data_IF_357913739176
#
_entry.id   IF_357913739176
#
_cell.length_a   1.000
_cell.length_b   1.000
_cell.length_c   1.000
_cell.angle_alpha   90.00
_cell.angle_beta   90.00
_cell.angle_gamma   90.00
#
_symmetry.space_group_name_H-M   'P 1'
#
loop_
_entity.id
_entity.type
_entity.pdbx_description
1 polymer ?
#
# COMPACT_ATOMS: atom_id res chain seq x y z
N UNK A 1 -26.54 -40.81 26.76
CA UNK A 1 -25.44 -39.78 26.02
C UNK A 1 -27.13 -39.00 26.30
N UNK A 2 -27.35 -37.82 26.57
CA UNK A 2 -28.25 -36.21 26.58
C UNK A 2 -28.46 -35.71 25.81
N UNK A 3 -29.60 -35.70 25.39
CA UNK A 3 -30.77 -35.02 24.33
C UNK A 3 -29.71 -33.49 24.29
N UNK A 4 -29.26 -33.04 25.12
CA UNK A 4 -28.38 -31.67 25.22
C UNK A 4 -27.19 -31.13 24.92
N UNK A 5 -26.71 -32.58 24.52
CA UNK A 5 -25.22 -32.40 23.76
C UNK A 5 -25.83 -32.43 22.08
N UNK A 6 -26.67 -33.55 21.75
CA UNK A 6 -26.86 -33.65 20.12
C UNK A 6 -27.51 -32.11 20.06
N UNK A 7 -28.15 -31.45 20.81
CA UNK A 7 -28.63 -29.79 20.35
C UNK A 7 -27.40 -28.75 19.95
N UNK A 8 -26.25 -29.00 21.27
CA UNK A 8 -25.42 -27.94 21.21
C UNK A 8 -24.48 -28.75 20.01
N UNK A 9 -24.38 -30.32 19.95
CA UNK A 9 -23.41 -30.57 18.83
C UNK A 9 -24.52 -29.92 17.42
N UNK A 10 -25.45 -30.18 17.52
CA UNK A 10 -26.52 -29.26 16.08
C UNK A 10 -26.18 -28.15 15.68
N UNK A 11 -26.43 -27.51 17.03
CA UNK A 11 -26.66 -25.91 16.87
C UNK A 11 -25.02 -25.45 16.60
N UNK A 12 -23.88 -25.86 17.01
CA UNK A 12 -22.53 -26.10 16.57
C UNK A 12 -22.24 -25.93 15.20
N UNK A 13 -22.90 -27.13 14.60
CA UNK A 13 -22.78 -27.42 13.19
C UNK A 13 -23.99 -26.38 11.97
N UNK A 14 -24.86 -26.02 12.80
CA UNK A 14 -25.37 -24.95 11.83
C UNK A 14 -25.10 -23.80 11.77
N UNK A 15 -24.28 -22.92 12.94
CA UNK A 15 -23.08 -21.91 13.07
C UNK A 15 -22.14 -21.94 12.48
N UNK A 16 -21.35 -23.08 12.06
CA UNK A 16 -20.67 -23.26 11.37
C UNK A 16 -20.95 -23.54 10.07
N UNK A 17 -21.87 -23.88 9.77
CA UNK A 17 -22.11 -23.78 7.77
C UNK A 17 -22.58 -22.37 7.64
N UNK A 18 -23.38 -21.82 9.01
CA UNK A 18 -23.71 -20.75 8.36
C UNK A 18 -22.00 -19.50 8.17
N UNK A 19 -21.54 -19.92 9.12
CA UNK A 19 -19.85 -18.97 8.64
C UNK A 19 -19.19 -19.44 7.83
N UNK A 20 -19.37 -20.61 7.50
CA UNK A 20 -18.59 -20.56 6.10
C UNK A 20 -19.31 -20.65 4.53
N UNK A 21 -20.76 -20.33 4.62
CA UNK A 21 -21.47 -19.96 3.67
C UNK A 21 -21.51 -17.93 3.28
N UNK A 22 -21.74 -17.40 4.61
CA UNK A 22 -21.25 -16.20 4.38
C UNK A 22 -19.54 -15.52 4.48
N UNK A 23 -18.50 -16.89 4.54
CA UNK A 23 -17.27 -16.39 4.51
C UNK A 23 -17.11 -16.52 2.39
N UNK A 24 -18.05 -17.74 2.44
CA UNK A 24 -17.78 -17.36 0.61
C UNK A 24 -18.89 -16.61 -0.21
N UNK A 25 -19.82 -16.09 0.18
CA UNK A 25 -20.37 -14.94 -0.02
C UNK A 25 -19.52 -13.12 0.06
N UNK A 26 -18.84 -13.39 0.70
CA UNK A 26 -17.94 -12.59 0.91
C UNK A 26 -16.58 -12.59 -0.04
N UNK A 27 -15.90 -13.71 0.09
CA UNK A 27 -15.07 -13.73 -0.69
C UNK A 27 -15.29 -13.57 -2.24
N UNK A 28 -16.42 -14.56 -2.67
CA UNK A 28 -17.22 -14.42 -4.13
C UNK A 28 -17.58 -12.87 -4.41
N UNK A 29 -18.10 -11.88 -3.52
CA UNK A 29 -18.25 -10.28 -3.60
C UNK A 29 -16.78 -10.25 -3.80
N UNK A 30 -15.62 -10.30 -3.25
CA UNK A 30 -14.15 -9.58 -3.22
C UNK A 30 -13.72 -9.65 -4.87
N UNK A 31 -13.77 -10.80 -4.76
CA UNK A 31 -13.32 -11.63 -6.43
C UNK A 31 -13.86 -10.60 -7.58
N UNK A 32 -15.14 -10.25 -7.82
CA UNK A 32 -16.44 -9.94 -8.55
C UNK A 32 -15.63 -8.25 -7.72
N UNK A 33 -15.52 -7.33 -7.38
CA UNK A 33 -15.02 -6.39 -7.54
C UNK A 33 -13.17 -6.01 -7.98
N UNK A 34 -12.46 -7.30 -7.52
CA UNK A 34 -11.11 -7.53 -7.84
C UNK A 34 -11.14 -7.56 -9.51
N UNK A 35 -11.56 -8.17 -9.77
CA UNK A 35 -12.08 -8.21 -11.03
C UNK A 35 -12.33 -7.10 -12.18
N UNK A 36 -13.43 -6.28 -11.48
CA UNK A 36 -13.69 -4.79 -11.90
C UNK A 36 -12.86 -3.85 -11.87
N UNK A 37 -11.79 -4.05 -10.42
CA UNK A 37 -10.83 -3.18 -10.67
C UNK A 37 -9.28 -2.73 -10.88
N UNK A 38 -9.33 -4.24 -11.05
CA UNK A 38 -7.48 -5.01 -10.89
C UNK A 38 -7.35 -5.26 -12.78
N UNK A 39 -7.46 -3.83 -13.74
CA UNK A 39 -7.49 -4.25 -14.77
C UNK A 39 -6.72 -2.70 -15.38
N UNK A 40 -6.30 -2.93 -16.27
CA UNK A 40 -5.58 -1.87 -16.99
C UNK A 40 -6.46 -0.36 -16.93
N UNK A 41 -7.89 -0.35 -16.92
CA UNK A 41 -8.13 0.77 -17.04
C UNK A 41 -8.73 1.55 -15.80
N UNK A 42 -7.86 0.50 -14.96
CA UNK A 42 -8.51 1.45 -13.54
C UNK A 42 -6.61 2.64 -13.35
N UNK A 43 -5.83 2.74 -14.23
CA UNK A 43 -4.80 3.06 -14.11
C UNK A 43 -4.95 4.25 -14.47
N UNK A 44 -5.83 4.90 -15.47
CA UNK A 44 -5.88 5.79 -15.83
C UNK A 44 -6.72 7.13 -14.97
N UNK A 45 -7.49 6.19 -14.57
CA UNK A 45 -8.37 7.61 -13.15
C UNK A 45 -7.58 7.13 -11.67
N UNK A 46 -6.62 6.21 -11.84
CA UNK A 46 -5.74 6.14 -10.13
C UNK A 46 -4.48 7.08 -10.42
N UNK A 47 -4.17 7.64 -8.61
CA UNK A 47 -3.19 8.11 -8.71
C UNK A 47 -1.81 7.00 -9.22
N UNK A 48 -1.78 5.91 -9.16
CA UNK A 48 -0.30 4.66 -9.61
C UNK A 48 -0.75 5.09 -11.66
N UNK A 49 -1.50 5.90 -12.31
CA UNK A 49 -0.72 6.47 -13.49
C UNK A 49 0.23 7.06 -13.44
N UNK A 50 0.86 8.19 -12.53
CA UNK A 50 2.11 8.86 -12.52
C UNK A 50 3.58 7.69 -12.43
N UNK A 51 3.46 6.79 -11.57
CA UNK A 51 4.40 5.69 -11.92
C UNK A 51 4.76 4.94 -13.21
N UNK A 52 3.33 4.82 -13.77
CA UNK A 52 3.40 4.10 -15.37
C UNK A 52 3.77 5.02 -16.37
N UNK A 53 4.23 6.16 -15.84
CA UNK A 53 4.98 7.04 -16.90
C UNK A 53 6.10 7.07 -17.06
N UNK A 54 6.69 6.12 -16.57
CA UNK A 54 8.21 5.52 -16.34
C UNK A 54 8.76 4.34 -16.78
N UNK A 55 9.94 4.07 -17.19
CA UNK A 55 10.13 2.88 -17.64
C UNK A 55 11.79 2.33 -16.91
N UNK A 56 12.15 3.42 -16.19
CA UNK A 56 13.54 2.75 -15.07
C UNK A 56 13.11 2.90 -14.10
N UNK A 57 13.72 1.76 -13.54
CA UNK A 57 13.59 1.50 -11.72
C UNK A 57 13.46 2.41 -11.00
N UNK A 58 14.42 2.81 -10.90
CA UNK A 58 14.76 4.31 -10.12
C UNK A 58 13.04 5.12 -10.02
N UNK A 59 12.99 5.72 -11.40
CA UNK A 59 12.29 6.81 -11.69
C UNK A 59 10.54 6.09 -11.28
N UNK A 60 10.05 4.99 -11.48
CA UNK A 60 9.32 4.24 -11.10
C UNK A 60 9.02 4.27 -9.31
N UNK A 61 10.25 3.63 -8.80
CA UNK A 61 10.46 3.79 -7.45
C UNK A 61 9.99 5.33 -6.70
N UNK A 62 10.76 6.27 -7.11
CA UNK A 62 10.36 7.69 -6.72
C UNK A 62 8.85 8.58 -7.49
N UNK A 63 9.09 8.28 -8.35
CA UNK A 63 7.18 8.53 -8.63
C UNK A 63 6.36 7.82 -7.50
N UNK A 64 6.57 6.53 -7.58
CA UNK A 64 5.63 6.06 -6.79
C UNK A 64 5.31 6.01 -5.39
N UNK A 65 6.59 6.32 -4.34
CA UNK A 65 6.63 6.58 -3.32
C UNK A 65 6.16 7.71 -3.26
N UNK A 66 6.52 9.15 -3.82
CA UNK A 66 5.85 10.67 -3.57
C UNK A 66 4.17 10.73 -3.87
N UNK A 67 4.01 10.02 -4.80
CA UNK A 67 2.35 9.56 -5.17
C UNK A 67 1.72 8.78 -4.26
N UNK A 68 2.21 8.04 -3.92
CA UNK A 68 1.30 7.41 -2.06
C UNK A 68 2.11 8.42 -1.50
N UNK A 69 2.34 8.98 -1.01
CA UNK A 69 2.51 9.54 0.16
C UNK A 69 1.39 10.75 -0.36
N UNK A 70 1.33 11.10 -0.98
CA UNK A 70 -0.14 12.02 -1.79
C UNK A 70 -1.06 12.16 -1.66
N UNK A 71 -1.25 10.46 -1.60
CA UNK A 71 -2.59 9.95 -1.79
C UNK A 71 -3.77 9.24 -0.66
N UNK A 72 -4.25 11.40 -0.79
CA UNK A 72 -4.89 11.03 0.87
C UNK A 72 -5.87 12.41 0.47
N UNK A 73 -7.57 12.34 1.13
CA UNK A 73 -8.29 12.97 0.21
C UNK A 73 -8.57 12.77 -1.01
N UNK A 74 -9.76 13.99 -1.42
CA UNK A 74 -10.33 13.63 -2.79
C UNK A 74 -9.33 12.94 -3.94
N UNK A 75 -9.97 12.59 -4.84
CA UNK A 75 -9.04 11.66 -6.01
C UNK A 75 -8.46 12.78 -7.36
N UNK A 76 -9.57 13.82 -7.53
CA UNK A 76 -9.09 14.82 -8.78
C UNK A 76 -8.46 16.11 -7.97
N UNK A 77 -7.80 16.12 -6.43
CA UNK A 77 -7.03 17.08 -5.89
C UNK A 77 -5.94 16.35 -5.70
N UNK A 78 -5.80 14.15 -5.34
CA UNK A 78 -4.47 13.84 -5.52
C UNK A 78 -3.80 13.58 -7.13
N UNK A 79 -4.43 13.76 -8.17
CA UNK A 79 -4.60 13.53 -9.39
C UNK A 79 -3.50 14.95 -9.79
N UNK A 80 -4.21 16.17 -9.45
CA UNK A 80 -4.04 17.56 -9.31
C UNK A 80 -2.62 17.80 -8.88
N UNK A 81 -2.47 17.28 -7.34
CA UNK A 81 -0.95 17.65 -7.22
C UNK A 81 0.12 16.40 -7.14
N UNK A 82 -0.45 15.95 -7.91
CA UNK A 82 1.03 14.81 -8.21
C UNK A 82 1.59 15.15 -9.85
N UNK A 83 0.38 15.47 -10.82
CA UNK A 83 0.72 16.10 -12.04
C UNK A 83 1.31 17.54 -11.46
N UNK A 84 1.35 18.24 -10.70
CA UNK A 84 1.90 19.46 -10.41
C UNK A 84 3.50 18.60 -10.15
N UNK A 85 3.58 17.63 -9.36
CA UNK A 85 5.06 17.26 -8.68
C UNK A 85 5.73 16.88 -9.72
N UNK A 86 4.94 15.85 -10.73
CA UNK A 86 5.50 15.09 -11.94
C UNK A 86 6.24 16.29 -12.97
N UNK A 87 5.58 17.60 -13.10
CA UNK A 87 6.13 18.72 -13.87
C UNK A 87 7.04 19.46 -13.20
N UNK A 88 6.93 19.79 -11.69
CA UNK A 88 8.34 19.90 -10.97
C UNK A 88 9.92 19.21 -11.39
N UNK A 89 9.67 18.09 -11.40
CA UNK A 89 10.50 17.21 -11.72
C UNK A 89 11.14 17.15 -12.86
N UNK A 90 10.38 17.73 -13.74
CA UNK A 90 10.49 17.73 -15.29
C UNK A 90 10.32 16.37 -15.97
N UNK A 91 9.66 15.65 -15.46
CA UNK A 91 9.10 14.25 -15.59
C UNK A 91 10.63 13.18 -15.59
N UNK A 92 10.92 13.82 -15.01
CA UNK A 92 12.92 13.13 -14.53
C UNK A 92 13.54 12.81 -13.27
N UNK A 93 12.66 12.14 -12.42
CA UNK A 93 12.71 11.68 -11.03
C UNK A 93 13.80 11.08 -10.44
N UNK A 94 14.40 11.00 -11.01
CA UNK A 94 15.78 10.55 -10.06
C UNK A 94 16.71 11.67 -10.43
N UNK A 95 16.81 12.33 -11.90
CA UNK A 95 17.64 13.53 -12.01
C UNK A 95 17.59 14.69 -11.11
N UNK A 96 16.44 14.80 -11.02
CA UNK A 96 15.68 16.05 -9.99
C UNK A 96 16.21 15.56 -8.43
N UNK A 97 15.89 14.57 -8.07
CA UNK A 97 16.47 13.85 -6.51
C UNK A 97 17.85 14.20 -7.40
N UNK A 98 18.90 13.87 -7.70
CA UNK A 98 20.00 14.13 -7.72
C UNK A 98 20.56 15.24 -7.63
N UNK A 99 19.77 16.19 -8.56
CA UNK A 99 20.47 17.71 -8.63
C UNK A 99 20.43 18.58 -7.22
N UNK A 100 19.22 18.15 -6.36
CA UNK A 100 19.34 19.05 -4.96
C UNK A 100 18.34 20.09 -5.47
N UNK A 101 17.80 20.61 -6.69
CA UNK A 101 16.94 21.79 -6.87
C UNK A 101 15.84 21.44 -6.06
N UNK A 102 15.44 20.12 -5.50
CA UNK A 102 14.24 20.52 -4.60
C UNK A 102 13.93 21.08 -3.06
N UNK A 103 15.69 21.43 -2.29
CA UNK A 103 16.11 22.35 -1.67
C UNK A 103 15.55 23.68 -1.80
N UNK A 104 15.16 23.95 -2.87
CA UNK A 104 15.16 25.84 -3.51
C UNK A 104 13.67 25.71 -3.55
N UNK A 105 13.10 24.14 -4.43
CA UNK A 105 11.64 24.16 -5.39
C UNK A 105 10.68 24.29 -3.89
N UNK A 106 11.40 23.34 -2.93
CA UNK A 106 10.45 22.83 -1.30
C UNK A 106 10.86 23.82 -0.12
N UNK A 107 10.94 24.55 -0.44
CA UNK A 107 11.57 26.20 1.08
C UNK A 107 10.71 26.35 1.24
N UNK A 108 9.93 26.60 2.60
CA UNK A 108 9.28 27.47 2.92
C UNK A 108 8.22 26.14 3.68
N UNK A 109 7.25 27.11 4.71
CA UNK A 109 6.38 26.24 5.00
C UNK A 109 4.87 26.61 4.74
N UNK A 110 4.88 26.92 3.64
CA UNK A 110 3.77 27.34 2.74
C UNK A 110 3.31 25.29 2.69
N UNK A 111 1.76 25.55 2.14
CA UNK A 111 1.17 24.24 1.63
C UNK A 111 1.49 23.92 0.45
N UNK A 112 1.78 22.34 0.24
CA UNK A 112 2.10 22.46 -1.36
C UNK A 112 0.73 21.79 -1.40
N UNK A 113 0.25 20.10 -0.17
CA UNK A 113 -0.74 19.58 -0.58
C UNK A 113 -1.14 19.75 0.70
N UNK A 114 -2.86 19.98 0.69
CA UNK A 114 -3.52 19.85 2.07
C UNK A 114 -2.35 20.55 3.29
N UNK A 115 -2.75 19.29 4.19
CA UNK A 115 -1.77 19.39 5.18
C UNK A 115 0.43 18.89 4.98
N UNK A 116 0.21 18.86 3.56
CA UNK A 116 1.54 18.56 3.68
C UNK A 116 2.58 20.02 3.18
N UNK A 117 3.53 20.35 4.34
CA UNK A 117 3.70 21.67 3.69
C UNK A 117 5.40 21.33 2.79
N UNK A 118 6.33 22.59 1.76
CA UNK A 118 6.74 22.24 0.98
C UNK A 118 7.96 21.34 1.70
N UNK A 119 8.34 22.52 3.05
CA UNK A 119 9.63 21.58 3.84
C UNK A 119 9.34 19.96 4.04
N UNK A 120 7.98 19.96 4.26
CA UNK A 120 7.87 18.46 4.36
C UNK A 120 8.08 17.58 2.73
N UNK A 121 7.78 17.94 1.84
CA UNK A 121 8.52 17.34 0.76
C UNK A 121 9.93 17.78 0.58
N UNK A 122 10.24 18.81 0.98
CA UNK A 122 11.35 18.66 0.39
C UNK A 122 12.67 17.75 1.67
N UNK A 123 12.21 17.07 2.90
CA UNK A 123 12.37 16.27 3.38
C UNK A 123 12.13 14.44 2.78
N UNK A 124 11.01 14.56 2.08
CA UNK A 124 10.68 13.13 1.27
C UNK A 124 11.51 13.74 -0.11
N UNK A 125 12.29 14.06 -0.46
CA UNK A 125 13.00 14.28 -1.31
C UNK A 125 14.49 14.21 -0.84
N UNK A 126 14.68 14.47 0.62
CA UNK A 126 15.98 14.60 1.26
C UNK A 126 16.26 13.00 1.35
N UNK A 127 15.24 12.20 2.16
CA UNK A 127 15.21 10.49 1.83
C UNK A 127 15.72 10.19 0.60
N UNK A 128 14.79 10.60 -0.31
CA UNK A 128 15.07 9.83 -1.59
C UNK A 128 16.54 9.79 -1.96
N UNK A 129 17.53 11.56 -1.67
CA UNK A 129 18.29 11.77 -2.32
C UNK A 129 19.99 10.65 -1.53
N UNK A 130 19.09 10.46 0.41
CA UNK A 130 20.05 9.87 0.73
C UNK A 130 20.16 8.36 0.08
N UNK A 131 19.18 7.89 -0.68
CA UNK A 131 18.81 6.69 -1.06
C UNK A 131 19.95 6.32 -2.02
N UNK A 132 20.00 7.33 -3.15
CA UNK A 132 19.85 6.96 -4.60
C UNK A 132 21.44 7.67 -4.63
N UNK A 133 21.97 8.47 -3.82
CA UNK A 133 23.69 9.20 -3.45
C UNK A 133 24.40 7.47 -3.36
N UNK A 134 23.94 6.23 -2.66
CA UNK A 134 24.55 5.07 -2.20
C UNK A 134 24.14 3.73 -3.40
N UNK A 135 22.68 3.73 -3.47
CA UNK A 135 22.21 2.82 -3.98
C UNK A 135 21.45 2.79 -5.40
N UNK A 136 21.56 2.26 -6.54
CA UNK A 136 20.79 1.96 -7.50
C UNK A 136 19.21 1.86 -7.52
N UNK A 137 18.60 1.19 -6.02
CA UNK A 137 17.43 1.22 -5.96
C UNK A 137 17.15 1.15 -4.55
N UNK A 138 16.19 1.55 -4.71
CA UNK A 138 15.37 1.58 -2.93
C UNK A 138 15.32 0.70 -2.52
N UNK A 139 14.69 -0.76 -3.43
CA UNK A 139 15.16 -1.90 -2.88
C UNK A 139 16.43 -2.61 -2.70
N UNK A 140 17.43 -1.96 -3.19
CA UNK A 140 18.61 -2.19 -2.84
C UNK A 140 19.31 -2.26 -1.07
N UNK A 141 18.93 -0.74 -1.34
CA UNK A 141 18.54 -0.13 0.10
C UNK A 141 18.09 -0.97 1.33
N UNK A 142 17.42 -1.06 1.33
CA UNK A 142 16.48 -2.34 1.93
C UNK A 142 17.02 -3.44 1.96
N UNK A 143 17.32 -4.37 1.46
CA UNK A 143 18.39 -5.38 1.00
C UNK A 143 19.75 -5.11 2.10
N UNK A 144 20.13 -4.08 2.59
CA UNK A 144 21.00 -3.96 3.47
C UNK A 144 20.70 -3.94 4.84
N UNK A 145 19.10 -3.75 5.14
CA UNK A 145 18.71 -3.73 6.48
C UNK A 145 18.70 -5.65 6.31
N UNK A 146 19.22 -5.88 7.72
CA UNK A 146 19.19 -7.39 8.00
C UNK A 146 17.94 -8.27 8.27
N UNK A 147 17.09 -7.46 9.02
CA UNK A 147 15.75 -7.67 10.10
C UNK A 147 14.45 -7.20 9.53
N UNK A 148 13.62 -7.56 9.64
CA UNK A 148 12.07 -7.34 9.99
C UNK A 148 11.55 -7.18 7.95
N UNK A 149 10.32 -7.34 8.52
CA UNK A 149 9.61 -7.05 7.07
C UNK A 149 9.74 -6.03 6.43
N UNK A 150 9.42 -5.76 4.51
CA UNK A 150 9.71 -4.66 4.08
C UNK A 150 9.13 -3.58 4.56
N UNK A 151 7.95 -3.15 5.07
CA UNK A 151 7.54 -2.43 5.69
C UNK A 151 8.70 -1.87 6.68
N UNK A 152 8.66 -2.74 7.75
CA UNK A 152 9.63 -2.63 9.01
C UNK A 152 10.92 -1.84 8.66
N UNK A 153 11.68 -2.63 7.60
CA UNK A 153 12.78 -1.90 6.98
C UNK A 153 12.78 -0.79 6.10
N UNK A 154 11.24 -0.01 5.66
CA UNK A 154 11.44 1.32 4.96
C UNK A 154 11.01 1.53 6.24
N UNK A 155 10.53 1.27 7.37
CA UNK A 155 10.13 2.66 8.63
C UNK A 155 11.43 2.79 9.21
N UNK A 156 12.48 1.92 9.10
CA UNK A 156 13.57 2.33 9.77
C UNK A 156 14.80 3.16 8.93
N UNK A 157 14.60 2.88 7.40
CA UNK A 157 15.21 4.11 6.37
C UNK A 157 14.64 5.45 6.20
N UNK A 158 13.47 5.41 6.90
CA UNK A 158 13.03 6.70 6.58
C UNK A 158 12.79 7.22 7.99
N UNK A 159 13.32 6.75 9.04
CA UNK A 159 13.26 7.04 10.94
C UNK A 159 11.54 7.15 11.28
N UNK A 160 10.69 6.51 11.03
CA UNK A 160 9.32 6.62 11.11
C UNK A 160 8.85 5.32 11.80
N UNK A 161 7.74 5.22 12.66
CA UNK A 161 7.31 4.43 13.43
C UNK A 161 6.70 3.21 13.22
N UNK A 162 7.04 1.79 13.25
CA UNK A 162 6.85 0.35 12.80
C UNK A 162 5.95 0.66 13.54
N UNK A 163 4.75 1.01 14.35
CA UNK A 163 3.69 0.63 15.36
C UNK A 163 2.70 1.22 14.68
N UNK A 164 2.92 1.46 13.89
CA UNK A 164 0.97 2.53 12.88
C UNK A 164 1.08 1.91 11.65
N UNK A 165 -0.22 1.48 11.42
CA UNK A 165 -0.81 0.97 9.94
C UNK A 165 0.43 1.18 8.93
N UNK A 166 0.74 2.51 8.79
CA UNK A 166 2.02 3.10 7.51
C UNK A 166 0.97 2.67 6.08
N UNK A 167 0.07 3.30 5.94
CA UNK A 167 -0.92 3.03 4.88
C UNK A 167 -0.27 3.69 4.05
N UNK A 168 0.50 4.68 3.79
CA UNK A 168 1.23 5.31 2.30
C UNK A 168 2.64 4.38 1.80
N UNK A 169 3.74 4.15 2.96
CA UNK A 169 3.90 2.88 3.24
C UNK A 169 4.07 1.08 2.13
N UNK A 170 2.64 1.23 3.06
CA UNK A 170 2.30 -0.13 2.24
C UNK A 170 1.46 -0.29 1.21
N UNK A 171 0.77 1.08 1.05
CA UNK A 171 0.21 0.99 -0.61
C UNK A 171 1.87 0.95 -1.69
N UNK A 172 2.83 1.56 -1.39
CA UNK A 172 4.01 1.76 -2.26
C UNK A 172 4.30 0.40 -2.04
N UNK A 173 4.59 -0.49 -1.13
CA UNK A 173 5.52 -1.78 -1.05
C UNK A 173 4.54 -2.27 -1.92
N UNK A 174 2.88 -2.33 -1.71
CA UNK A 174 2.33 -3.39 -2.86
C UNK A 174 2.66 -2.77 -4.52
N UNK A 175 2.12 -1.94 -4.55
CA UNK A 175 3.28 -1.18 -5.89
C UNK A 175 4.50 -2.52 -6.42
N UNK A 176 5.70 -1.75 -5.62
CA UNK A 176 6.60 -2.18 -5.93
C UNK A 176 6.49 -4.26 -6.29
N UNK A 177 5.90 -4.62 -5.03
CA UNK A 177 6.21 -6.24 -4.46
C UNK A 177 5.33 -6.84 -5.53
N UNK A 178 3.99 -6.75 -4.82
CA UNK A 178 2.86 -7.54 -5.61
C UNK A 178 2.89 -7.65 -7.07
N UNK A 179 2.96 -8.72 -7.95
CA UNK A 179 3.23 -9.34 -9.29
C UNK A 179 1.96 -10.13 -9.44
N UNK A 180 1.89 -10.51 -10.97
CA UNK A 180 0.55 -11.01 -11.53
C UNK A 180 -0.55 -10.37 -11.46
N UNK A 181 -0.24 -8.42 -11.79
CA UNK A 181 -0.86 -7.54 -12.02
C UNK A 181 -0.86 -6.42 -13.02
N UNK A 182 -2.11 -6.32 -13.76
CA UNK A 182 -2.08 -5.29 -14.53
C UNK A 182 -1.50 -3.89 -14.12
N UNK A 183 -1.84 -3.62 -12.57
CA UNK A 183 -2.29 -2.53 -11.99
C UNK A 183 -0.44 -2.10 -11.24
N UNK A 184 -0.32 -3.13 -10.44
CA UNK A 184 1.24 -3.22 -9.57
C UNK A 184 2.22 -3.63 -10.43
N UNK A 185 3.11 -3.01 -10.34
CA UNK A 185 4.34 -3.30 -10.96
C UNK A 185 5.31 -4.16 -10.83
N UNK A 186 5.52 -5.02 -9.24
CA UNK A 186 6.10 -5.96 -9.09
C UNK A 186 7.54 -5.86 -9.31
N UNK A 187 8.42 -5.03 -9.43
CA UNK A 187 9.45 -5.01 -9.78
C UNK A 187 10.77 -5.44 -9.10
N UNK A 188 10.17 -5.38 -7.62
CA UNK A 188 11.12 -5.53 -6.38
C UNK A 188 10.75 -7.39 -6.47
N UNK A 189 11.99 -7.87 -6.50
CA UNK A 189 12.02 -9.39 -6.54
C UNK A 189 12.92 -9.84 -5.56
N UNK A 190 13.27 -9.16 -4.78
CA UNK A 190 13.42 -9.97 -3.68
C UNK A 190 12.70 -9.91 -2.03
N UNK A 191 11.47 -9.91 -2.52
CA UNK A 191 10.39 -9.41 -1.13
C UNK A 191 9.15 -10.80 -1.91
N UNK A 192 8.65 -11.68 -0.45
CA UNK A 192 7.44 -11.97 -1.06
C UNK A 192 6.15 -11.21 -0.83
N UNK A 193 5.66 -11.47 -1.76
CA UNK A 193 3.87 -10.67 -1.79
C UNK A 193 3.51 -10.97 -0.31
N UNK A 194 3.67 -12.12 0.18
CA UNK A 194 2.93 -12.62 1.55
C UNK A 194 3.72 -12.01 2.55
N UNK A 195 4.48 -11.09 2.16
CA UNK A 195 4.74 -10.30 3.59
C UNK A 195 4.34 -8.62 3.19
N UNK A 196 3.24 -8.39 2.40
CA UNK A 196 2.18 -7.25 2.35
C UNK A 196 1.58 -7.17 3.11
N UNK A 197 1.33 -5.59 4.07
CA UNK A 197 0.08 -5.58 5.02
C UNK A 197 -1.08 -4.36 3.92
N UNK A 198 -2.23 -5.10 4.23
CA UNK A 198 -3.12 -4.43 3.51
C UNK A 198 -2.93 -2.95 3.56
N UNK A 199 -2.88 -1.85 3.14
CA UNK A 199 -2.89 -0.62 3.31
C UNK A 199 -4.05 0.14 4.02
N UNK A 200 -3.90 0.19 5.26
CA UNK A 200 -5.45 0.61 5.97
C UNK A 200 -5.65 1.94 6.35
N UNK A 201 -6.71 2.18 5.73
CA UNK A 201 -7.23 3.40 6.20
C UNK A 201 -8.78 3.59 7.25
N UNK A 202 -9.09 4.46 7.42
CA UNK A 202 -10.38 4.82 7.67
C UNK A 202 -11.90 3.60 7.02
N UNK A 203 -11.40 3.44 5.78
CA UNK A 203 -12.74 2.82 4.76
C UNK A 203 -12.42 1.82 4.61
N UNK A 204 -11.11 0.94 4.42
CA UNK A 204 -10.84 0.15 4.26
C UNK A 204 -11.11 -0.62 5.81
N UNK A 205 -10.61 -0.32 6.78
CA UNK A 205 -11.25 -0.54 8.38
C UNK A 205 -12.57 -0.69 8.45
N UNK A 206 -13.30 0.12 7.84
CA UNK A 206 -14.83 0.46 8.08
C UNK A 206 -15.72 -0.93 7.07
N UNK A 207 -15.09 -0.86 5.72
CA UNK A 207 -15.42 -2.24 4.91
C UNK A 207 -15.38 -3.45 5.41
N UNK A 208 -13.98 -3.52 6.02
CA UNK A 208 -13.78 -5.10 6.41
C UNK A 208 -14.25 -5.24 7.91
N UNK A 209 -14.91 -4.14 8.72
CA UNK A 209 -15.65 -4.76 9.50
C UNK A 209 -17.08 -5.03 9.61
N UNK A 210 -17.76 -4.20 8.27
CA UNK A 210 -19.05 -4.40 7.57
C UNK A 210 -19.02 -5.73 7.15
N UNK A 211 -17.61 -6.63 6.18
CA UNK A 211 -17.61 -7.88 5.72
C UNK A 211 -17.26 -8.56 6.80
N UNK A 212 -17.43 -8.33 7.96
CA UNK A 212 -17.02 -9.14 8.94
C UNK A 212 -15.53 -9.74 9.44
N UNK A 213 -14.72 -9.46 8.75
CA UNK A 213 -13.18 -9.61 8.32
C UNK A 213 -12.44 -9.15 9.96
N UNK A 214 -13.11 -8.25 10.34
CA UNK A 214 -12.25 -8.04 11.94
C UNK A 214 -13.79 -7.36 12.62
N UNK A 215 -13.07 -7.76 13.95
CA UNK A 215 -14.35 -7.45 14.98
C UNK A 215 -13.87 -5.90 15.69
N UNK A 216 -12.75 -5.31 14.81
CA UNK A 216 -12.89 -4.00 14.70
C UNK A 216 -12.11 -2.91 13.77
N UNK A 217 -12.65 -1.75 14.57
CA UNK A 217 -13.32 -0.54 13.20
C UNK A 217 -11.21 0.40 13.60
N UNK A 218 -11.01 -0.01 14.50
CA UNK A 218 -9.15 0.97 14.78
C UNK A 218 -8.58 0.43 13.70
N UNK A 219 -7.93 1.70 13.75
CA UNK A 219 -6.89 2.17 12.41
C UNK A 219 -5.01 1.51 13.60
N UNK A 220 -5.09 0.56 13.39
CA UNK A 220 -3.91 -0.24 14.10
C UNK A 220 -3.24 -0.88 13.59
N UNK A 221 -2.01 -1.11 13.60
CA UNK A 221 -1.03 -2.53 13.13
C UNK A 221 -1.54 -3.85 13.22
N UNK A 222 -2.03 -4.32 14.38
CA UNK A 222 -2.87 -5.16 14.30
C UNK A 222 -4.15 -5.62 13.74
N UNK A 223 -4.86 -4.10 13.48
CA UNK A 223 -6.25 -4.85 12.78
C UNK A 223 -5.77 -4.74 11.53
N UNK A 224 -4.68 -4.34 10.87
CA UNK A 224 -4.27 -4.36 9.44
C UNK A 224 -3.80 -5.71 9.53
N UNK A 225 -2.86 -6.28 10.45
CA UNK A 225 -2.44 -7.98 9.87
C UNK A 225 -3.67 -8.94 10.04
N UNK A 226 -4.40 -8.59 10.99
CA UNK A 226 -5.91 -9.84 11.12
C UNK A 226 -6.67 -9.46 9.39
N UNK A 227 -6.98 -8.44 9.47
CA UNK A 227 -7.77 -7.76 7.78
C UNK A 227 -6.64 -8.94 6.54
N UNK A 228 -5.94 -8.61 6.47
CA UNK A 228 -4.60 -9.05 5.70
C UNK A 228 -4.59 -10.87 5.83
N UNK A 229 -4.00 -11.09 7.00
CA UNK A 229 -4.18 -12.51 7.22
C UNK A 229 -5.55 -12.99 6.66
N UNK A 230 -6.82 -12.62 7.07
CA UNK A 230 -7.99 -13.44 6.54
C UNK A 230 -8.33 -13.32 4.98
N UNK A 231 -7.63 -12.42 4.52
CA UNK A 231 -7.68 -11.74 3.09
C UNK A 231 -7.07 -12.74 2.37
N UNK A 232 -5.71 -13.49 2.97
CA UNK A 232 -4.76 -14.89 2.69
C UNK A 232 -5.34 -15.79 2.28
N UNK A 233 -5.98 -16.44 3.80
CA UNK A 233 -6.42 -17.27 3.86
C UNK A 233 -7.86 -17.53 3.17
N UNK A 234 -8.82 -16.95 2.17
CA UNK A 234 -9.70 -16.65 1.63
C UNK A 234 -9.13 -17.29 0.65
N UNK A 235 -9.78 -18.91 0.15
CA UNK A 235 -9.17 -19.78 -1.22
C UNK A 235 -9.08 -18.79 -2.17
N UNK A 236 -8.27 -17.87 -2.10
CA UNK A 236 -7.81 -17.24 -3.68
C UNK A 236 -6.62 -17.91 -4.46
N UNK A 237 -6.62 -18.52 -5.40
CA UNK A 237 -5.73 -19.64 -6.34
C UNK A 237 -4.48 -18.52 -6.88
N UNK A 238 -4.57 -17.11 -6.58
CA UNK A 238 -3.19 -16.45 -7.39
C UNK A 238 -2.46 -15.99 -6.95
N UNK A 239 -2.56 -16.07 -4.75
CA UNK A 239 -1.78 -15.37 -4.54
C UNK A 239 -0.30 -16.36 -4.04
N UNK A 240 0.05 -17.35 -3.99
CA UNK A 240 0.61 -18.45 -3.62
C UNK A 240 1.18 -19.16 -4.34
N UNK A 241 1.56 -18.66 -5.46
CA UNK A 241 2.13 -19.74 -6.30
C UNK A 241 3.38 -18.95 -7.27
#
# INVERSE_FOLDING_TARGET
MTRKNEQERFMSYITERQTHESRMAVADFLRKYADRYHNSDFISSDPVQFPHRYHFKADIEISAFLTAFLSFGARPQILKAAERLDSIMNRQPLQYVLSGNWKIDFCGEESFYRTVSKNRMAQLFHWLYTIYDRYESMEDALLCETDGTPMQRLCRLFGVSDKAPQKKLNMFLRWMIRRDSEVDFGIWRNFSPCELIIPLDTHVSEMAFRLELTRSKSYTLNNARTITCLLYTSPSPRDCS
#
